data_IF_336955530117
#
_entry.id   IF_336955530117
#
_cell.length_a   1.000
_cell.length_b   1.000
_cell.length_c   1.000
_cell.angle_alpha   90.00
_cell.angle_beta   90.00
_cell.angle_gamma   90.00
#
_symmetry.space_group_name_H-M   'P 1'
#
loop_
_entity.id
_entity.type
_entity.pdbx_description
1 polymer ?
#
# COMPACT_ATOMS: atom_id res chain seq x y z
N UNK A 1 -19.30 20.50 -23.51
CA UNK A 1 -19.02 19.19 -22.37
C UNK A 1 -18.48 19.40 -21.11
N UNK A 2 -18.39 19.68 -20.51
CA UNK A 2 -17.31 20.14 -19.30
C UNK A 2 -17.44 18.61 -18.82
N UNK A 3 -15.90 18.36 -18.86
CA UNK A 3 -15.72 16.87 -18.19
C UNK A 3 -15.53 17.57 -16.67
N UNK A 4 -16.53 16.84 -16.11
CA UNK A 4 -16.32 17.01 -14.42
C UNK A 4 -15.15 16.30 -14.29
N UNK A 5 -14.04 16.73 -13.62
CA UNK A 5 -12.86 15.91 -13.48
C UNK A 5 -13.29 14.60 -12.76
N UNK A 6 -12.95 13.43 -13.44
CA UNK A 6 -13.58 12.16 -12.69
C UNK A 6 -12.92 12.66 -10.73
N UNK A 7 -14.04 12.44 -9.74
CA UNK A 7 -13.30 11.92 -8.62
C UNK A 7 -12.36 11.06 -8.47
N UNK A 8 -10.92 11.37 -8.00
CA UNK A 8 -9.78 10.36 -7.48
C UNK A 8 -10.61 9.37 -7.06
N UNK A 9 -10.35 8.02 -7.52
CA UNK A 9 -10.71 6.77 -6.86
C UNK A 9 -10.31 6.52 -5.31
N UNK A 10 -11.10 6.34 -4.43
CA UNK A 10 -10.37 6.19 -3.34
C UNK A 10 -9.97 4.82 -3.08
N UNK A 11 -8.61 5.10 -2.49
CA UNK A 11 -7.33 4.14 -1.81
C UNK A 11 -8.19 2.81 -1.62
N UNK A 12 -9.46 2.75 -0.73
CA UNK A 12 -10.21 1.78 -0.22
C UNK A 12 -11.12 0.97 -1.80
N UNK A 13 -11.63 1.49 -2.24
CA UNK A 13 -11.84 0.85 -3.54
C UNK A 13 -10.69 0.41 -4.36
N UNK A 14 -9.78 1.44 -4.62
CA UNK A 14 -8.12 0.85 -5.16
C UNK A 14 -8.03 -1.25 -4.59
N UNK A 15 -7.52 -0.56 -3.42
CA UNK A 15 -7.32 -1.99 -2.70
C UNK A 15 -8.35 -3.40 -2.79
N UNK A 16 -9.76 -2.92 -2.43
CA UNK A 16 -10.63 -3.87 -3.03
C UNK A 16 -10.22 -4.29 -4.48
N UNK A 17 -10.46 -3.69 -5.59
CA UNK A 17 -10.09 -4.22 -6.59
C UNK A 17 -8.89 -5.00 -7.01
N UNK A 18 -7.97 -4.61 -6.07
CA UNK A 18 -6.36 -5.14 -6.61
C UNK A 18 -6.35 -6.38 -5.88
N UNK A 19 -7.02 -6.76 -4.63
CA UNK A 19 -6.78 -7.75 -3.69
C UNK A 19 -7.95 -9.26 -4.21
N UNK A 20 -9.21 -8.28 -4.76
CA UNK A 20 -10.17 -9.34 -4.76
C UNK A 20 -9.61 -10.01 -6.70
N UNK A 21 -9.13 -9.38 -7.80
CA UNK A 21 -8.71 -9.54 -8.83
C UNK A 21 -7.13 -10.41 -8.88
N UNK A 22 -6.28 -10.05 -7.84
CA UNK A 22 -4.90 -10.34 -7.44
C UNK A 22 -5.25 -11.80 -6.90
N UNK A 23 -6.64 -12.31 -6.05
CA UNK A 23 -6.96 -13.39 -5.41
C UNK A 23 -7.65 -14.31 -6.10
N UNK A 24 -7.97 -14.40 -7.21
CA UNK A 24 -8.91 -14.91 -8.77
C UNK A 24 -8.02 -16.21 -8.45
N UNK A 25 -8.50 -17.34 -8.83
CA UNK A 25 -7.82 -18.63 -9.09
C UNK A 25 -6.58 -19.02 -8.13
N UNK A 26 -6.53 -18.43 -7.07
CA UNK A 26 -5.32 -18.65 -6.44
C UNK A 26 -5.73 -19.52 -5.62
N UNK A 27 -4.81 -20.84 -4.77
CA UNK A 27 -5.38 -21.61 -3.93
C UNK A 27 -5.20 -20.99 -2.58
N UNK A 28 -5.85 -21.43 -1.84
CA UNK A 28 -6.55 -21.00 -0.56
C UNK A 28 -5.44 -20.49 0.23
N UNK A 29 -4.63 -21.12 0.59
CA UNK A 29 -3.13 -20.76 1.30
C UNK A 29 -2.38 -19.43 0.89
N UNK A 30 -2.66 -19.54 -0.56
CA UNK A 30 -1.87 -18.03 -0.99
C UNK A 30 -2.67 -17.08 -0.96
N UNK A 31 -4.60 -17.15 -1.34
CA UNK A 31 -5.49 -16.25 -1.02
C UNK A 31 -5.19 -15.52 0.74
N UNK A 32 -5.58 -16.37 1.35
CA UNK A 32 -4.79 -16.03 3.04
C UNK A 32 -4.05 -15.28 3.07
N UNK A 33 -2.90 -15.48 1.97
CA UNK A 33 -1.10 -14.32 2.52
C UNK A 33 -1.71 -13.27 1.95
N UNK A 34 -2.77 -13.24 0.69
CA UNK A 34 -2.89 -11.87 0.38
C UNK A 34 -4.23 -10.96 0.81
N UNK A 35 -4.79 -11.77 1.48
CA UNK A 35 -5.82 -10.89 2.76
C UNK A 35 -5.06 -10.31 3.70
N UNK A 36 -3.66 -11.50 4.52
CA UNK A 36 -3.53 -10.54 5.43
C UNK A 36 -2.49 -9.09 5.50
N UNK A 37 -1.91 -9.53 3.68
CA UNK A 37 -0.64 -8.29 3.31
C UNK A 37 -2.33 -7.27 3.21
N UNK A 38 -3.37 -7.28 2.79
CA UNK A 38 -3.86 -6.52 2.87
C UNK A 38 -4.39 -5.66 3.65
N UNK A 39 -4.48 -6.85 5.12
CA UNK A 39 -5.30 -6.16 6.36
C UNK A 39 -3.92 -5.64 7.22
N UNK A 40 -2.52 -5.99 6.66
CA UNK A 40 -1.35 -5.18 7.13
C UNK A 40 -1.39 -3.75 6.64
N UNK A 41 -1.51 -3.56 5.14
CA UNK A 41 -1.81 -2.35 4.14
C UNK A 41 -2.71 -1.42 4.85
N UNK A 42 -4.01 -1.33 5.32
CA UNK A 42 -5.04 -1.10 5.24
C UNK A 42 -4.62 -0.48 7.15
N UNK A 43 -4.20 -0.92 7.84
CA UNK A 43 -3.50 -0.68 9.33
C UNK A 43 -2.79 -0.17 9.18
N UNK A 44 -1.62 0.08 8.25
CA UNK A 44 -0.42 0.62 8.11
C UNK A 44 -0.81 2.29 7.56
N UNK A 45 -1.77 1.98 6.50
CA UNK A 45 -2.29 3.90 5.88
C UNK A 45 -3.17 4.68 7.27
N UNK A 46 -3.83 3.63 8.07
CA UNK A 46 -4.59 4.21 8.73
C UNK A 46 -3.69 4.36 10.11
N UNK A 47 -2.47 4.43 10.12
CA UNK A 47 -1.82 4.37 11.20
C UNK A 47 -0.21 5.52 11.14
N UNK A 48 0.22 5.46 9.95
CA UNK A 48 1.25 5.68 9.47
C UNK A 48 1.13 6.64 8.13
N UNK A 49 -0.13 6.91 7.26
CA UNK A 49 -0.12 7.30 6.10
C UNK A 49 -0.01 8.74 6.70
N UNK A 50 -0.78 9.36 7.27
CA UNK A 50 -0.11 10.63 8.03
C UNK A 50 0.85 11.43 7.66
N UNK A 51 1.85 10.47 7.68
CA UNK A 51 3.40 11.01 7.77
C UNK A 51 3.72 11.77 6.32
N UNK A 52 3.07 11.22 5.58
CA UNK A 52 3.68 11.09 3.52
C UNK A 52 2.39 12.58 3.20
N UNK A 53 0.89 13.19 4.00
CA UNK A 53 0.71 13.98 3.65
C UNK A 53 1.02 15.65 4.14
N UNK A 54 0.44 16.44 3.40
CA UNK A 54 0.94 17.62 3.14
C UNK A 54 -0.06 18.30 4.72
N UNK A 55 0.09 19.52 5.84
CA UNK A 55 -0.63 19.80 6.29
C UNK A 55 -2.29 19.86 6.08
N UNK A 56 -2.83 20.59 5.42
CA UNK A 56 -3.99 20.47 5.56
C UNK A 56 -4.62 19.35 5.13
N UNK A 57 -4.02 17.88 4.48
CA UNK A 57 -4.71 17.32 4.18
C UNK A 57 -4.22 16.16 5.64
N UNK A 58 -3.57 16.21 6.35
CA UNK A 58 -3.48 15.65 8.02
C UNK A 58 -4.65 16.96 8.53
N UNK A 59 -5.25 17.39 8.29
CA UNK A 59 -5.92 18.58 9.18
C UNK A 59 -6.89 17.82 8.95
N UNK A 60 -7.56 18.19 7.90
CA UNK A 60 -8.81 17.11 6.83
C UNK A 60 -8.86 15.75 7.33
N UNK A 61 -7.86 14.75 7.55
CA UNK A 61 -8.03 13.37 8.05
C UNK A 61 -8.26 13.53 9.24
N UNK A 62 -7.80 14.82 10.17
CA UNK A 62 -7.70 14.57 11.78
C UNK A 62 -9.45 14.62 11.91
N UNK A 63 -10.20 15.73 10.77
CA UNK A 63 -11.39 15.92 10.86
C UNK A 63 -12.51 15.29 10.53
N UNK A 64 -11.85 14.19 9.81
CA UNK A 64 -12.89 13.10 9.21
C UNK A 64 -12.60 11.74 10.13
N UNK A 65 -11.64 11.71 11.12
CA UNK A 65 -11.13 10.68 12.04
C UNK A 65 -12.11 10.59 13.47
N UNK A 66 -12.44 12.36 13.48
CA UNK A 66 -13.29 13.05 14.68
C UNK A 66 -15.04 12.43 14.37
N UNK A 67 -15.36 12.11 13.29
CA UNK A 67 -16.70 11.84 12.58
C UNK A 67 -17.05 10.38 12.36
N UNK A 68 -15.98 9.59 11.62
CA UNK A 68 -15.95 8.13 11.25
C UNK A 68 -14.09 7.89 11.32
N UNK A 69 -13.60 7.44 12.05
CA UNK A 69 -12.30 6.92 12.37
C UNK A 69 -12.12 5.42 11.22
N UNK A 70 -13.06 4.92 10.80
CA UNK A 70 -12.81 3.64 10.18
C UNK A 70 -12.54 4.00 8.90
N UNK A 71 -11.23 3.41 8.23
CA UNK A 71 -10.54 3.23 6.95
C UNK A 71 -10.61 4.99 6.61
N UNK A 72 -10.26 5.68 7.67
CA UNK A 72 -10.57 7.58 7.46
C UNK A 72 -9.82 7.69 6.27
N UNK A 73 -7.98 7.31 6.38
CA UNK A 73 -7.29 7.63 5.51
C UNK A 73 -7.53 6.88 3.85
N UNK A 74 -7.79 5.58 3.71
CA UNK A 74 -7.98 5.24 2.63
C UNK A 74 -9.34 5.93 2.22
N UNK A 75 -10.45 5.96 2.76
CA UNK A 75 -11.99 6.65 2.06
C UNK A 75 -11.47 7.94 1.56
N UNK A 76 -10.46 8.93 2.52
CA UNK A 76 -10.83 10.39 1.98
C UNK A 76 -9.67 10.23 0.47
N UNK A 77 -8.25 9.76 0.31
CA UNK A 77 -7.36 9.85 -0.02
C UNK A 77 -7.10 8.97 -1.57
N UNK A 78 -6.14 8.91 -2.37
CA UNK A 78 -6.43 8.48 -3.70
C UNK A 78 -5.34 8.01 -4.14
N UNK A 79 -4.74 7.47 -5.71
CA UNK A 79 -3.47 6.68 -5.96
C UNK A 79 -2.58 7.08 -5.43
N UNK A 80 -2.09 8.38 -5.66
CA UNK A 80 -1.06 9.39 -5.50
C UNK A 80 -0.51 9.40 -3.87
N UNK A 81 -1.34 9.24 -3.42
CA UNK A 81 -1.23 9.19 -1.74
C UNK A 81 -0.30 7.98 -1.20
N UNK A 82 -1.33 6.62 -1.74
CA UNK A 82 -1.24 5.50 -1.83
C UNK A 82 0.15 5.19 -2.20
N UNK A 83 0.69 5.80 -3.57
CA UNK A 83 2.09 5.21 -3.93
C UNK A 83 3.03 6.27 -3.06
N UNK A 84 3.19 6.82 -2.75
CA UNK A 84 4.06 8.22 -1.88
C UNK A 84 4.00 7.13 -0.46
N UNK A 85 2.99 6.43 0.23
CA UNK A 85 3.17 6.13 1.00
C UNK A 85 3.45 4.62 1.25
N UNK A 86 3.65 4.09 0.17
CA UNK A 86 4.03 2.40 -0.03
C UNK A 86 5.61 2.45 0.30
N UNK A 87 6.25 2.89 -0.03
CA UNK A 87 7.84 2.76 0.88
C UNK A 87 7.67 2.70 2.12
N UNK A 88 7.11 3.36 2.99
CA UNK A 88 7.20 2.77 4.66
C UNK A 88 6.43 1.91 5.16
N UNK A 89 5.03 1.11 3.97
CA UNK A 89 5.20 0.20 4.16
C UNK A 89 6.23 -1.23 3.99
N UNK A 90 6.98 -0.67 3.26
CA UNK A 90 8.13 -2.08 3.38
C UNK A 90 9.23 -1.58 4.16
N UNK A 91 9.33 -0.70 5.41
CA UNK A 91 10.43 -0.63 6.28
C UNK A 91 9.71 -2.32 7.08
N UNK A 92 11.24 -2.16 8.04
CA UNK A 92 11.49 -3.39 8.88
C UNK A 92 9.98 -3.55 9.81
N UNK A 93 9.41 -2.85 10.37
CA UNK A 93 8.37 -2.65 11.53
C UNK A 93 6.83 -3.16 11.11
N UNK A 94 6.80 -3.15 9.69
CA UNK A 94 5.80 -2.97 8.92
C UNK A 94 5.36 -4.27 8.05
N UNK A 95 6.61 -4.90 8.04
CA UNK A 95 7.15 -6.34 7.34
C UNK A 95 6.29 -7.34 7.97
N UNK A 96 5.27 -7.98 7.58
CA UNK A 96 4.95 -9.18 8.72
C UNK A 96 5.70 -10.37 8.73
N UNK A 97 5.36 -10.67 10.11
CA UNK A 97 6.71 -11.36 10.94
C UNK A 97 7.09 -13.00 10.17
N UNK A 98 5.63 -13.51 9.58
CA UNK A 98 6.07 -15.24 8.53
C UNK A 98 6.82 -15.13 7.58
N UNK A 99 8.30 -15.73 7.15
CA UNK A 99 8.91 -15.76 6.06
C UNK A 99 7.95 -15.49 4.92
N UNK A 100 7.20 -16.39 4.38
CA UNK A 100 6.27 -16.47 3.24
C UNK A 100 4.96 -15.24 3.16
N UNK A 101 4.61 -14.38 3.99
CA UNK A 101 3.94 -13.80 4.41
C UNK A 101 4.45 -12.16 3.86
N UNK A 102 5.42 -12.47 4.68
CA UNK A 102 6.63 -11.19 4.22
C UNK A 102 7.13 -11.18 2.72
N UNK A 103 7.51 -12.31 2.50
CA UNK A 103 8.14 -12.76 0.56
C UNK A 103 6.36 -11.88 -0.24
N UNK A 104 5.39 -12.21 0.07
CA UNK A 104 4.57 -12.26 -0.44
C UNK A 104 4.24 -10.80 -0.29
N UNK A 105 4.19 -9.84 0.68
CA UNK A 105 4.33 -8.44 1.08
C UNK A 105 4.97 -8.02 0.01
N UNK A 106 6.52 -8.34 -0.21
CA UNK A 106 7.31 -6.89 -1.15
C UNK A 106 6.97 -7.81 -2.25
N UNK A 107 6.51 -9.02 -2.76
CA UNK A 107 5.95 -9.29 -4.25
C UNK A 107 4.61 -8.50 -4.74
N UNK A 108 3.84 -8.15 -3.52
CA UNK A 108 2.67 -7.62 -3.87
C UNK A 108 2.58 -6.03 -4.15
N UNK A 109 3.65 -5.02 -3.32
CA UNK A 109 3.78 -4.04 -3.69
C UNK A 109 4.09 -4.01 -4.91
N UNK A 110 4.72 -3.80 -5.69
CA UNK A 110 5.84 -3.53 -6.93
C UNK A 110 4.64 -3.99 -7.64
N UNK A 111 3.78 -4.72 -7.59
CA UNK A 111 2.83 -5.69 -8.88
C UNK A 111 1.06 -4.33 -8.46
N UNK A 112 1.06 -4.61 -7.47
CA UNK A 112 0.03 -3.08 -7.13
C UNK A 112 0.34 -1.54 -7.55
N UNK A 113 1.74 -0.98 -7.86
CA UNK A 113 2.22 -0.07 -8.50
C UNK A 113 2.06 0.04 -9.61
N UNK A 114 2.24 -1.14 -10.56
CA UNK A 114 2.20 -1.70 -11.76
C UNK A 114 0.74 -1.67 -12.22
N UNK A 115 0.41 -2.03 -11.40
CA UNK A 115 -1.50 -2.33 -11.57
C UNK A 115 -2.31 -0.92 -12.07
N UNK A 116 -1.61 -0.25 -11.02
CA UNK A 116 -2.53 1.27 -11.03
C UNK A 116 -1.60 2.11 -11.72
N UNK A 117 -0.65 1.81 -12.63
CA UNK A 117 -0.16 2.09 -14.20
C UNK A 117 -0.95 1.41 -15.27
N UNK A 118 -1.03 0.73 -14.86
CA UNK A 118 -1.97 -0.10 -16.25
C UNK A 118 -3.15 0.23 -16.20
N UNK A 119 -4.56 0.44 -15.10
CA UNK A 119 -5.81 1.34 -14.41
C UNK A 119 -5.62 2.39 -15.15
N UNK A 120 -4.47 3.32 -15.20
CA UNK A 120 -4.34 4.90 -15.73
C UNK A 120 -4.86 5.61 -14.10
N UNK A 121 -4.66 5.03 -12.87
CA UNK A 121 -4.70 5.66 -11.92
C UNK A 121 -3.11 6.52 -11.55
N UNK A 122 -2.21 6.24 -12.25
CA UNK A 122 -1.10 6.97 -12.03
C UNK A 122 -0.55 6.78 -13.50
N UNK A 123 0.32 7.91 -14.15
CA UNK A 123 0.92 8.41 -14.79
C UNK A 123 2.42 8.42 -14.39
N UNK A 124 3.28 7.12 -15.46
CA UNK A 124 4.74 6.52 -15.12
C UNK A 124 5.63 7.93 -15.00
N UNK A 125 5.16 8.31 -16.00
CA UNK A 125 6.04 9.58 -16.64
C UNK A 125 6.13 10.83 -15.42
N UNK A 126 4.65 10.83 -14.74
CA UNK A 126 4.15 12.24 -14.10
C UNK A 126 4.98 11.56 -12.07
N UNK A 127 4.56 10.79 -12.30
CA UNK A 127 4.95 9.57 -10.89
C UNK A 127 6.15 8.82 -10.70
N UNK A 128 7.27 8.99 -11.73
CA UNK A 128 8.49 8.64 -11.96
C UNK A 128 9.27 8.57 -10.88
N UNK A 129 9.21 9.21 -10.00
CA UNK A 129 10.10 9.23 -8.54
C UNK A 129 9.23 8.51 -7.62
N UNK A 130 8.23 8.63 -7.25
CA UNK A 130 7.76 7.90 -6.29
C UNK A 130 7.67 6.10 -6.43
N UNK A 131 6.88 5.98 -8.11
CA UNK A 131 7.26 4.57 -8.35
C UNK A 131 8.56 4.02 -8.04
N UNK A 132 9.50 4.86 -8.80
CA UNK A 132 11.47 4.30 -8.55
C UNK A 132 11.21 4.24 -6.48
N UNK A 133 11.18 5.31 -5.80
CA UNK A 133 11.35 4.91 -4.66
C UNK A 133 10.99 3.91 -3.86
N UNK A 134 9.59 3.56 -4.34
CA UNK A 134 8.97 2.41 -4.19
C UNK A 134 9.64 0.90 -4.69
N UNK A 135 10.04 1.09 -5.96
CA UNK A 135 10.48 -0.28 -6.34
C UNK A 135 11.83 -0.76 -5.95
N UNK A 136 12.64 0.44 -5.22
CA UNK A 136 13.83 0.69 -4.43
C UNK A 136 13.55 0.48 -2.63
N UNK A 137 12.44 0.58 -2.65
CA UNK A 137 12.29 -0.13 -1.10
C UNK A 137 11.85 -1.57 -1.08
N UNK A 138 10.93 -1.75 -1.93
CA UNK A 138 10.93 -3.09 -2.25
C UNK A 138 12.40 -4.16 -2.70
N UNK A 139 12.86 -3.26 -3.25
CA UNK A 139 14.42 -4.18 -3.16
C UNK A 139 15.31 -4.34 -1.94
N UNK A 140 15.77 -3.19 -1.19
CA UNK A 140 16.13 -3.16 0.33
C UNK A 140 15.35 -4.23 0.87
N UNK A 141 14.24 -4.32 0.93
CA UNK A 141 13.05 -4.89 1.94
C UNK A 141 13.44 -6.43 1.51
N UNK A 142 13.81 -6.86 0.35
CA UNK A 142 14.39 -8.34 0.02
C UNK A 142 15.77 -8.62 0.12
N UNK A 143 17.01 -7.78 -0.16
CA UNK A 143 17.78 -7.66 1.11
C UNK A 143 18.05 -7.78 2.22
N UNK A 144 17.01 -6.74 3.13
CA UNK A 144 17.28 -6.90 4.45
C UNK A 144 17.83 -8.28 5.26
N UNK A 145 18.03 -8.27 6.07
CA UNK A 145 19.04 -9.52 6.74
C UNK A 145 18.42 -10.94 6.84
N UNK A 146 18.91 -11.52 5.72
CA UNK A 146 18.66 -12.77 5.59
C UNK A 146 18.77 -13.16 7.49
N UNK A 147 17.22 -13.89 7.71
CA UNK A 147 17.72 -14.66 9.04
C UNK A 147 18.55 -15.47 9.23
N UNK A 148 19.78 -14.95 9.68
CA UNK A 148 21.27 -15.89 10.20
C UNK A 148 20.72 -15.98 11.62
N UNK A 149 20.80 -17.45 11.67
CA UNK A 149 21.58 -17.95 13.30
C UNK A 149 20.64 -17.49 14.28
N UNK A 150 19.56 -17.81 14.34
CA UNK A 150 19.33 -18.39 16.07
C UNK A 150 20.22 -19.17 16.36
N UNK A 151 21.63 -19.16 16.92
CA UNK A 151 22.21 -19.82 17.81
C UNK A 151 21.87 -19.47 19.22
N UNK A 152 21.32 -20.36 20.03
CA UNK A 152 21.33 -20.16 21.10
C UNK A 152 23.16 -20.27 22.21
N UNK A 153 22.61 -19.55 22.88
CA UNK A 153 23.75 -19.10 24.09
C UNK A 153 22.62 -19.02 25.16
#
# INVERSE_FOLDING_TARGET
MEHKPAEPQPIQAILDSFFIMSSVGKQSATAARYGRVEARLRQYLETEGWRYLAQDDRDLLGLECAFNPHNAFARLFGAEDLLYTLGGFLEPDWLLPGLQDRRTQISLIPRLVQWLCNCHFLDPRRDRIAIHSTRAAAARARKGPALGGWNGA
#
